data_IF_002937863447
#
_entry.id   IF_002937863447
#
_cell.length_a   1.000
_cell.length_b   1.000
_cell.length_c   1.000
_cell.angle_alpha   90.00
_cell.angle_beta   90.00
_cell.angle_gamma   90.00
#
_symmetry.space_group_name_H-M   'P 1'
#
loop_
_entity.id
_entity.type
_entity.pdbx_description
1 polymer ?
#
# COMPACT_ATOMS: atom_id res chain seq x y z
N UNK A 1 -17.54 -18.64 -14.02
CA UNK A 1 -17.71 -16.53 -13.18
C UNK A 1 -17.83 -16.85 -11.48
N UNK A 2 -17.38 -16.36 -11.16
CA UNK A 2 -16.47 -14.81 -11.39
C UNK A 2 -15.23 -14.98 -10.96
N UNK A 3 -14.09 -14.07 -11.83
CA UNK A 3 -12.78 -14.29 -12.29
C UNK A 3 -11.91 -13.97 -10.53
N UNK A 4 -11.53 -14.64 -10.07
CA UNK A 4 -10.57 -14.48 -8.46
C UNK A 4 -9.35 -14.17 -9.19
N UNK A 5 -9.81 -12.16 -9.16
CA UNK A 5 -8.84 -11.73 -9.88
C UNK A 5 -7.64 -11.00 -9.38
N UNK A 6 -6.28 -11.85 -9.53
CA UNK A 6 -5.14 -11.23 -9.62
C UNK A 6 -5.05 -9.98 -10.06
N UNK A 7 -5.20 -8.92 -9.74
CA UNK A 7 -5.00 -7.54 -10.10
C UNK A 7 -4.19 -7.01 -9.47
N UNK A 8 -2.78 -7.08 -10.43
CA UNK A 8 -1.44 -6.37 -10.76
C UNK A 8 -1.96 -5.82 -11.76
N UNK A 9 -1.57 -4.59 -11.06
CA UNK A 9 -0.78 -2.94 -12.01
C UNK A 9 -2.22 -2.05 -12.33
N UNK A 10 -2.43 -0.82 -12.31
CA UNK A 10 -2.23 0.68 -12.81
C UNK A 10 -2.73 1.73 -11.55
N UNK A 11 -1.90 1.93 -11.12
CA UNK A 11 -1.91 3.41 -11.76
C UNK A 11 -2.24 4.24 -10.84
N UNK A 12 -1.94 5.09 -9.64
CA UNK A 12 -2.95 6.34 -9.35
C UNK A 12 -2.00 7.24 -9.10
N UNK A 13 -1.52 7.94 -10.01
CA UNK A 13 -0.69 9.06 -10.09
C UNK A 13 -0.80 10.13 -9.28
N UNK A 14 -0.16 10.21 -8.08
CA UNK A 14 0.00 11.15 -7.08
C UNK A 14 0.75 11.64 -7.56
N UNK A 15 1.05 12.23 -8.82
CA UNK A 15 1.71 14.37 -9.31
C UNK A 15 0.73 14.94 -8.43
N UNK A 16 1.11 14.57 -6.84
CA UNK A 16 0.59 15.74 -5.92
C UNK A 16 1.40 17.17 -6.08
N UNK A 17 0.97 17.84 -6.90
CA UNK A 17 1.39 18.99 -7.31
C UNK A 17 1.16 19.96 -5.78
N UNK A 18 1.87 19.37 -4.69
CA UNK A 18 2.38 20.11 -3.73
C UNK A 18 3.58 20.81 -3.98
N UNK A 19 3.23 21.79 -3.55
CA UNK A 19 4.08 23.06 -4.06
C UNK A 19 4.80 23.21 -2.82
N UNK A 20 6.09 21.99 -3.19
CA UNK A 20 7.14 22.79 -1.94
C UNK A 20 7.96 23.32 -2.33
N UNK A 21 8.33 24.58 -1.62
CA UNK A 21 9.49 25.11 -1.88
C UNK A 21 10.90 24.22 -1.12
N UNK A 22 11.54 23.36 -1.70
CA UNK A 22 12.76 22.66 -1.76
C UNK A 22 13.54 21.60 -2.69
N UNK A 23 14.47 20.97 -2.39
CA UNK A 23 15.47 19.71 -3.04
C UNK A 23 14.46 18.62 -3.33
N UNK A 24 14.79 17.71 -4.21
CA UNK A 24 14.21 16.35 -3.97
C UNK A 24 13.72 15.49 -3.01
N UNK A 25 14.49 15.70 -1.75
CA UNK A 25 14.46 14.82 -0.81
C UNK A 25 13.14 15.91 0.12
N UNK A 26 12.97 16.88 0.20
CA UNK A 26 11.95 17.74 0.65
C UNK A 26 10.75 17.34 -0.46
N UNK A 27 10.38 17.24 -1.21
CA UNK A 27 9.47 16.92 -2.07
C UNK A 27 9.08 15.40 -1.72
N UNK A 28 9.99 14.56 -1.39
CA UNK A 28 9.48 13.26 -0.93
C UNK A 28 8.94 13.25 0.83
N UNK A 29 9.69 13.93 1.54
CA UNK A 29 9.20 13.70 2.92
C UNK A 29 7.81 14.50 3.08
N UNK A 30 6.91 15.44 1.93
CA UNK A 30 5.99 15.71 2.05
C UNK A 30 4.78 15.00 1.35
N UNK A 31 5.36 14.34 0.50
CA UNK A 31 4.95 12.93 -0.34
C UNK A 31 4.17 12.06 0.88
N UNK A 32 5.62 11.70 1.30
CA UNK A 32 5.46 10.48 2.21
C UNK A 32 4.68 11.11 3.87
N UNK A 33 4.45 12.48 4.32
CA UNK A 33 3.39 12.58 4.77
C UNK A 33 2.24 12.81 4.43
N UNK A 34 1.86 13.15 3.54
CA UNK A 34 0.22 12.94 2.80
C UNK A 34 -0.10 11.84 3.07
N UNK A 35 0.75 10.45 3.08
CA UNK A 35 0.32 9.22 3.13
C UNK A 35 -0.05 9.21 5.30
N UNK A 36 1.34 9.18 5.42
CA UNK A 36 0.96 9.34 6.76
C UNK A 36 0.07 10.29 7.42
N UNK A 37 -0.28 11.18 7.41
CA UNK A 37 -1.48 12.38 8.03
C UNK A 37 -3.28 11.74 7.04
N UNK A 38 -3.07 10.27 6.36
CA UNK A 38 -4.21 10.54 5.76
C UNK A 38 -4.47 11.47 4.75
N UNK A 39 -3.78 12.42 4.27
CA UNK A 39 -4.25 13.67 3.66
C UNK A 39 -5.36 13.17 2.56
N UNK A 40 -6.52 13.99 2.59
CA UNK A 40 -7.61 14.04 1.69
C UNK A 40 -7.15 12.92 -0.15
N UNK A 41 -6.30 14.01 -0.09
CA UNK A 41 -6.17 13.51 -1.69
C UNK A 41 -6.10 12.08 -1.68
N UNK A 42 -4.60 11.04 -0.54
CA UNK A 42 -4.85 10.20 -0.61
C UNK A 42 -5.64 9.11 -0.21
N UNK A 43 -6.79 10.12 0.98
CA UNK A 43 -8.11 9.02 0.92
C UNK A 43 -8.86 8.44 0.12
N UNK A 44 -9.32 9.96 -0.81
CA UNK A 44 -9.79 9.98 -2.15
C UNK A 44 -9.78 8.59 -3.03
N UNK A 45 -7.87 8.82 -3.25
CA UNK A 45 -7.62 7.89 -4.24
C UNK A 45 -7.84 6.72 -3.62
N UNK A 46 -7.74 6.43 -2.27
CA UNK A 46 -7.74 5.11 -1.64
C UNK A 46 -9.47 4.74 -1.85
N UNK A 47 -10.22 5.61 -1.57
CA UNK A 47 -12.11 5.52 -1.73
C UNK A 47 -12.43 5.23 -3.20
N UNK A 48 -11.53 6.07 -4.00
CA UNK A 48 -11.84 5.70 -5.36
C UNK A 48 -11.34 3.94 -5.90
N UNK A 49 -9.93 3.51 -5.70
CA UNK A 49 -9.69 2.13 -5.67
C UNK A 49 -10.84 1.23 -5.33
N UNK A 50 -11.26 1.48 -3.99
CA UNK A 50 -11.76 0.95 -3.08
C UNK A 50 -13.41 0.39 -3.55
N UNK A 51 -13.97 1.54 -4.11
CA UNK A 51 -15.35 1.89 -5.11
C UNK A 51 -15.43 0.67 -5.93
N UNK A 52 -14.22 0.57 -6.61
CA UNK A 52 -14.34 -0.15 -7.83
C UNK A 52 -14.49 -1.90 -7.64
N UNK A 53 -14.13 -2.29 -6.56
CA UNK A 53 -14.16 -3.46 -5.85
C UNK A 53 -15.54 -3.95 -5.52
N UNK A 54 -15.91 -5.51 -6.26
CA UNK A 54 -17.38 -5.81 -5.97
C UNK A 54 -17.38 -6.31 -4.40
N UNK A 55 -17.12 -5.96 -3.23
CA UNK A 55 -16.96 -6.18 -1.63
C UNK A 55 -18.54 -5.21 -1.23
N UNK A 56 -18.66 -5.89 -0.36
CA UNK A 56 -20.01 -5.26 0.51
C UNK A 56 -19.34 -3.67 1.26
N UNK A 57 -20.03 -3.18 2.15
CA UNK A 57 -20.12 -1.55 2.66
C UNK A 57 -19.01 -1.80 3.80
N UNK A 58 -19.51 -2.62 4.75
CA UNK A 58 -18.38 -3.27 5.83
C UNK A 58 -17.03 -4.09 6.02
N UNK A 59 -16.76 -4.98 4.37
CA UNK A 59 -15.63 -5.38 4.14
C UNK A 59 -14.80 -4.26 3.52
N UNK A 60 -15.63 -3.39 2.90
CA UNK A 60 -14.68 -1.71 2.52
C UNK A 60 -14.04 -1.16 3.34
N UNK A 61 -15.13 -0.95 4.16
CA UNK A 61 -14.35 -0.24 5.52
C UNK A 61 -13.30 -0.52 6.62
N UNK A 62 -13.17 -2.20 6.58
CA UNK A 62 -11.97 -2.90 6.85
C UNK A 62 -10.81 -2.67 6.40
N UNK A 63 -10.74 -2.42 5.04
CA UNK A 63 -9.56 -2.66 3.73
C UNK A 63 -9.44 -0.80 4.05
N UNK A 64 -10.19 -0.49 4.26
CA UNK A 64 -10.10 1.44 3.97
C UNK A 64 -9.00 1.15 5.66
N UNK A 65 -9.59 0.71 6.54
CA UNK A 65 -8.73 0.47 7.90
C UNK A 65 -7.45 0.07 8.15
N UNK A 66 -7.14 -1.12 7.20
CA UNK A 66 -5.93 -1.64 6.65
C UNK A 66 -5.15 -0.85 5.89
N UNK A 67 -5.46 -0.54 5.22
CA UNK A 67 -4.41 0.84 4.31
C UNK A 67 -4.41 2.02 5.29
N UNK A 68 -5.41 3.08 6.17
CA UNK A 68 -4.93 4.06 6.76
C UNK A 68 -3.81 3.78 7.80
N UNK A 69 -4.37 2.50 8.48
CA UNK A 69 -3.20 2.09 9.52
C UNK A 69 -2.07 2.03 8.91
N UNK A 70 -1.65 1.55 8.01
CA UNK A 70 -0.52 0.85 6.90
C UNK A 70 0.32 2.51 7.06
N UNK A 71 -0.68 3.42 6.17
CA UNK A 71 0.06 4.27 6.02
C UNK A 71 0.53 5.61 7.28
N UNK A 72 -0.60 5.72 8.35
CA UNK A 72 -0.11 6.47 9.37
C UNK A 72 1.14 5.85 10.21
N UNK A 73 0.86 4.63 10.81
CA UNK A 73 2.30 3.65 11.34
C UNK A 73 3.34 3.62 10.20
N UNK A 74 3.47 3.76 8.85
CA UNK A 74 4.86 3.74 8.34
C UNK A 74 5.71 4.87 9.15
N UNK A 75 7.06 4.62 9.63
CA UNK A 75 7.79 5.42 9.46
C UNK A 75 9.18 5.25 8.21
N UNK A 76 9.68 5.92 7.98
CA UNK A 76 10.89 6.51 7.03
C UNK A 76 11.84 7.35 7.09
N UNK A 77 13.22 6.95 6.79
CA UNK A 77 14.42 7.49 6.57
C UNK A 77 15.12 8.25 5.04
N UNK A 78 15.05 9.21 4.70
CA UNK A 78 16.14 9.66 3.72
C UNK A 78 16.94 8.93 3.67
N UNK A 79 17.89 7.84 2.89
CA UNK A 79 19.29 7.42 2.73
C UNK A 79 20.12 8.79 1.70
N UNK A 80 19.69 9.05 1.27
CA UNK A 80 20.52 10.07 -0.09
C UNK A 80 19.61 10.28 -0.74
N UNK A 81 20.26 11.52 -1.60
CA UNK A 81 19.51 12.08 -3.12
C UNK A 81 20.83 11.91 -4.15
N UNK A 82 20.21 11.65 -5.42
CA UNK A 82 21.00 11.91 -6.61
C UNK A 82 20.27 12.95 -7.54
N UNK A 83 20.42 14.22 -8.00
CA UNK A 83 20.35 15.20 -8.70
C UNK A 83 21.25 14.82 -10.33
N UNK A 84 20.76 15.09 -11.17
CA UNK A 84 21.31 15.02 -12.71
C UNK A 84 20.16 15.54 -13.76
N UNK A 85 20.25 17.31 -13.72
CA UNK A 85 19.53 18.01 -14.37
C UNK A 85 18.27 18.40 -13.55
N UNK A 86 17.30 18.24 -14.45
CA UNK A 86 16.01 18.22 -13.95
C UNK A 86 15.48 16.76 -13.79
N UNK A 87 16.29 15.73 -13.31
CA UNK A 87 15.82 14.64 -12.83
C UNK A 87 16.39 14.17 -11.65
N UNK A 88 16.00 13.38 -10.27
CA UNK A 88 16.10 13.15 -9.13
C UNK A 88 16.20 11.80 -8.96
N UNK A 89 16.78 11.27 -8.19
CA UNK A 89 16.48 9.96 -7.56
C UNK A 89 16.52 10.23 -5.80
N UNK A 90 15.71 10.23 -5.47
CA UNK A 90 15.75 9.58 -3.49
C UNK A 90 15.80 8.81 -3.23
N UNK A 91 16.66 8.03 -2.52
CA UNK A 91 16.63 7.05 -1.49
C UNK A 91 16.05 6.80 -0.41
N UNK A 92 15.17 6.03 -0.08
CA UNK A 92 14.42 5.74 1.24
C UNK A 92 14.50 4.73 1.56
N UNK A 93 14.71 4.57 3.14
CA UNK A 93 13.86 3.16 3.70
C UNK A 93 12.47 3.73 4.21
N UNK A 94 11.66 2.81 4.57
CA UNK A 94 10.69 2.52 4.70
C UNK A 94 10.45 1.37 5.54
N UNK A 95 9.80 1.73 6.99
CA UNK A 95 9.39 0.34 7.73
C UNK A 95 7.70 0.61 7.61
N UNK A 96 7.15 -0.72 7.65
CA UNK A 96 5.62 -0.41 7.10
C UNK A 96 5.49 -2.03 7.98
N UNK A 97 3.74 -2.29 7.69
CA UNK A 97 3.16 -3.51 8.68
C UNK A 97 3.66 -4.63 7.77
N UNK A 98 4.07 -6.15 7.71
CA UNK A 98 3.97 -6.35 6.89
C UNK A 98 3.13 -7.68 6.72
N UNK A 99 2.49 -7.03 5.78
CA UNK A 99 1.00 -7.95 5.15
C UNK A 99 1.56 -8.96 4.57
N UNK A 100 2.99 -8.81 3.67
CA UNK A 100 3.26 -10.13 2.69
C UNK A 100 3.33 -11.24 3.84
N UNK A 101 3.86 -11.52 5.05
CA UNK A 101 3.96 -12.45 5.63
C UNK A 101 2.51 -12.78 6.24
N UNK A 102 1.60 -12.15 7.01
CA UNK A 102 0.34 -12.15 7.08
C UNK A 102 -0.80 -12.69 6.44
N UNK A 103 -0.37 -12.04 5.04
CA UNK A 103 -0.77 -13.06 4.14
C UNK A 103 -0.90 -14.21 3.86
N UNK A 104 0.46 -14.74 3.97
CA UNK A 104 1.37 -16.09 3.57
C UNK A 104 0.46 -17.21 4.49
N UNK A 105 1.17 -16.81 5.89
CA UNK A 105 0.40 -17.55 7.11
C UNK A 105 -0.50 -17.78 6.87
N UNK A 106 -2.03 -16.27 6.60
CA UNK A 106 -3.29 -16.84 6.21
C UNK A 106 -3.48 -17.48 5.38
N UNK A 107 -2.66 -17.80 4.49
CA UNK A 107 -3.08 -19.09 3.13
C UNK A 107 -2.94 -20.01 3.89
N UNK A 108 -1.32 -20.47 4.58
CA UNK A 108 -1.31 -21.83 4.90
C UNK A 108 -2.07 -22.15 5.91
N UNK A 109 -3.03 -21.30 6.70
CA UNK A 109 -3.74 -21.67 7.63
C UNK A 109 -4.93 -22.23 6.97
N UNK A 110 -5.50 -21.46 5.96
CA UNK A 110 -6.76 -21.75 5.14
C UNK A 110 -6.14 -23.20 4.86
N UNK A 111 -5.06 -23.71 4.33
CA UNK A 111 -4.56 -24.67 3.58
C UNK A 111 -4.50 -26.08 4.38
N UNK A 112 -4.30 -25.83 5.49
CA UNK A 112 -3.97 -26.88 6.91
C UNK A 112 -5.34 -26.88 7.30
N UNK A 113 -6.53 -26.30 7.52
CA UNK A 113 -7.44 -26.40 8.47
C UNK A 113 -8.44 -25.92 7.53
N UNK A 114 -8.74 -26.17 5.90
CA UNK A 114 -10.03 -25.86 5.57
C UNK A 114 -11.35 -26.26 5.90
N UNK A 115 -11.41 -26.85 6.93
CA UNK A 115 -12.52 -27.78 7.40
C UNK A 115 -13.56 -26.56 8.39
N UNK A 116 -12.24 -25.57 9.02
CA UNK A 116 -13.33 -24.20 9.43
C UNK A 116 -13.85 -23.09 8.45
N UNK A 117 -13.22 -23.18 7.19
CA UNK A 117 -14.02 -22.76 6.03
C UNK A 117 -14.59 -22.99 4.94
N UNK A 118 -15.59 -24.12 5.62
CA UNK A 118 -16.65 -24.82 4.69
C UNK A 118 -18.11 -24.16 4.77
N UNK A 119 -19.21 -24.03 4.18
CA UNK A 119 -20.38 -23.90 4.11
C UNK A 119 -21.29 -25.19 5.21
N UNK A 120 -22.51 -25.28 5.58
CA UNK A 120 -23.34 -25.95 6.11
C UNK A 120 -23.56 -27.38 4.90
N UNK A 121 -23.31 -27.47 3.70
CA UNK A 121 -23.32 -28.33 1.91
C UNK A 121 -21.68 -28.97 2.34
N UNK A 122 -21.01 -28.43 2.89
CA UNK A 122 -19.41 -29.00 2.87
C UNK A 122 -18.80 -28.51 1.82
N UNK A 123 -19.01 -27.42 1.24
CA UNK A 123 -18.38 -26.63 0.25
C UNK A 123 -17.47 -25.48 0.92
N UNK A 124 -16.36 -25.20 0.17
CA UNK A 124 -15.52 -23.46 0.75
C UNK A 124 -16.20 -22.27 0.47
N UNK A 125 -16.52 -22.11 1.82
CA UNK A 125 -17.23 -20.58 2.45
C UNK A 125 -15.56 -19.59 2.18
N UNK A 126 -15.70 -18.98 0.95
CA UNK A 126 -14.96 -17.94 0.66
C UNK A 126 -15.14 -16.57 1.60
N UNK A 127 -16.21 -16.58 1.97
CA UNK A 127 -16.20 -15.22 2.86
C UNK A 127 -15.77 -15.41 4.39
N UNK A 128 -15.96 -16.41 4.83
CA UNK A 128 -15.40 -16.89 6.23
C UNK A 128 -13.68 -16.92 5.74
N UNK A 129 -13.18 -17.57 5.08
CA UNK A 129 -11.64 -17.43 4.92
C UNK A 129 -11.23 -15.48 4.49
N UNK A 130 -11.92 -15.18 3.75
CA UNK A 130 -12.03 -13.12 3.75
C UNK A 130 -12.20 -12.69 5.21
N UNK A 131 -12.87 -13.02 6.07
CA UNK A 131 -13.33 -12.16 7.23
C UNK A 131 -11.71 -12.59 7.89
N UNK A 132 -11.84 -13.91 7.86
CA UNK A 132 -10.28 -14.97 8.75
C UNK A 132 -8.88 -13.35 8.48
N UNK A 133 -9.08 -13.39 6.57
CA UNK A 133 -7.80 -12.81 6.55
C UNK A 133 -7.61 -11.37 6.82
N UNK A 134 -9.06 -11.03 7.03
CA UNK A 134 -8.80 -9.54 7.21
C UNK A 134 -8.47 -8.96 8.93
N UNK A 135 -9.33 -9.86 9.66
CA UNK A 135 -8.79 -10.24 11.09
C UNK A 135 -7.27 -9.89 11.52
N UNK A 136 -6.32 -11.00 10.74
CA UNK A 136 -5.46 -11.32 11.05
C UNK A 136 -4.38 -10.15 9.97
N UNK A 137 -4.89 -8.89 9.42
CA UNK A 137 -4.35 -8.34 8.27
C UNK A 137 -4.44 -6.68 9.76
N UNK A 138 -5.47 -6.61 10.26
CA UNK A 138 -6.32 -5.41 11.01
C UNK A 138 -5.08 -5.77 12.89
N UNK A 139 -4.96 -7.30 13.22
CA UNK A 139 -4.28 -7.56 13.79
C UNK A 139 -2.40 -7.22 13.86
N UNK A 140 -1.91 -7.25 12.57
CA UNK A 140 -0.62 -7.53 12.13
C UNK A 140 0.03 -6.27 13.35
N UNK A 141 1.34 -6.61 13.40
CA UNK A 141 1.97 -6.03 14.20
C UNK A 141 3.36 -6.19 13.87
N UNK A 142 3.76 -7.60 13.55
CA UNK A 142 5.20 -7.44 12.63
C UNK A 142 5.68 -6.37 11.66
N UNK A 143 6.50 -6.22 11.80
CA UNK A 143 7.40 -4.92 10.70
C UNK A 143 7.84 -5.47 9.77
N UNK A 144 8.37 -4.66 8.50
CA UNK A 144 9.38 -5.36 7.78
C UNK A 144 9.94 -3.61 7.16
N UNK A 145 11.45 -3.44 6.63
CA UNK A 145 11.53 -2.58 5.92
C UNK A 145 12.04 -2.88 4.71
N UNK A 146 12.10 -1.58 3.75
CA UNK A 146 12.08 -1.56 2.41
C UNK A 146 13.18 -0.38 2.32
N UNK A 147 13.63 -1.01 1.23
CA UNK A 147 14.30 0.76 0.50
C UNK A 147 14.20 0.97 -0.77
N UNK A 148 13.75 1.88 -1.35
CA UNK A 148 12.93 2.21 -2.27
C UNK A 148 13.89 3.75 -2.91
N UNK A 149 14.03 3.64 -4.26
CA UNK A 149 14.10 4.88 -5.20
C UNK A 149 13.37 5.27 -5.55
N UNK A 150 13.04 6.42 -5.07
CA UNK A 150 11.88 7.50 -5.92
C UNK A 150 12.57 8.39 -6.69
N UNK A 151 11.83 8.33 -7.60
CA UNK A 151 12.33 9.27 -9.01
C UNK A 151 11.48 10.38 -9.22
N UNK A 152 11.97 11.75 -9.57
CA UNK A 152 11.31 12.80 -9.69
C UNK A 152 12.14 13.83 -11.35
N UNK A 153 10.78 14.48 -11.72
CA UNK A 153 11.49 15.57 -12.52
C UNK A 153 11.32 16.64 -12.10
N UNK A 154 12.05 18.01 -12.47
CA UNK A 154 11.74 19.04 -12.76
C UNK A 154 11.15 19.99 -13.14
N UNK A 155 9.93 20.11 -12.84
CA UNK A 155 8.71 21.12 -13.57
C UNK A 155 8.53 22.58 -13.19
N UNK A 156 8.94 23.62 -13.92
CA UNK A 156 8.64 24.74 -13.42
C UNK A 156 9.42 25.49 -12.15
N UNK A 157 10.83 24.76 -11.98
CA UNK A 157 11.69 25.05 -10.90
C UNK A 157 11.20 23.89 -9.78
N UNK A 158 10.36 23.16 -9.89
CA UNK A 158 9.75 22.42 -8.75
C UNK A 158 9.75 21.03 -9.18
N UNK A 159 9.89 20.01 -8.06
CA UNK A 159 10.36 18.25 -7.54
C UNK A 159 9.24 18.07 -7.48
N UNK A 160 8.74 17.16 -8.94
CA UNK A 160 7.66 16.24 -8.53
C UNK A 160 7.60 15.06 -8.71
N UNK A 161 7.73 14.48 -8.02
CA UNK A 161 7.52 12.38 -7.65
C UNK A 161 6.84 11.98 -9.13
N UNK A 162 7.49 11.01 -9.72
CA UNK A 162 7.30 10.19 -10.73
C UNK A 162 6.18 9.05 -10.10
N UNK A 163 4.98 8.50 -10.92
CA UNK A 163 4.42 7.78 -10.34
C UNK A 163 4.77 6.92 -9.89
N UNK A 164 4.63 6.18 -8.86
CA UNK A 164 5.30 4.54 -7.98
C UNK A 164 4.71 3.65 -8.94
N UNK A 165 6.23 2.93 -9.01
CA UNK A 165 6.03 1.08 -10.03
C UNK A 165 5.47 0.41 -9.10
N UNK A 166 5.09 -0.59 -9.60
CA UNK A 166 4.15 -1.89 -8.86
C UNK A 166 4.67 -2.20 -7.75
N UNK A 167 6.04 -2.52 -7.38
CA UNK A 167 7.38 -2.87 -6.77
C UNK A 167 6.92 -2.07 -5.15
N UNK A 168 7.23 -0.31 -5.63
CA UNK A 168 7.41 1.02 -4.82
C UNK A 168 6.01 0.51 -4.06
N UNK A 169 4.79 0.37 -4.92
CA UNK A 169 3.49 0.82 -4.37
C UNK A 169 3.34 -1.06 -3.54
N UNK A 170 3.69 -2.09 -3.86
CA UNK A 170 3.64 -2.98 -3.28
C UNK A 170 4.45 -3.06 -1.55
N UNK A 171 5.67 -2.65 -1.53
CA UNK A 171 6.67 -1.88 -0.71
C UNK A 171 6.17 -1.15 0.41
N UNK A 172 5.06 -0.33 0.10
CA UNK A 172 4.68 1.00 0.65
C UNK A 172 3.30 0.52 1.31
N UNK A 173 2.76 -0.81 0.83
CA UNK A 173 1.55 -1.55 1.23
C UNK A 173 1.74 -2.42 2.01
N UNK A 174 3.06 -2.73 2.38
CA UNK A 174 4.15 -3.90 2.76
C UNK A 174 3.57 -5.47 2.13
N UNK A 175 3.06 -5.51 1.23
CA UNK A 175 2.53 -6.69 -0.04
C UNK A 175 3.46 -7.20 -0.36
N UNK A 176 4.71 -6.60 -0.72
CA UNK A 176 5.58 -6.91 -1.34
C UNK A 176 6.33 -8.57 -1.13
N UNK A 177 6.32 -9.33 -1.82
CA UNK A 177 6.91 -10.56 -1.99
C UNK A 177 8.54 -10.79 -1.83
N UNK A 178 8.99 -11.65 -0.83
CA UNK A 178 10.47 -11.57 -0.51
C UNK A 178 10.75 -13.01 -0.07
#
# INVERSE_FOLDING_TARGET
MKKILLIILSIIIITGCSLVPGGPSDAVKDFLSKYKNNDQVVIDELNNYLSGENLDEATIKEYREIYTRQYSNMSYKIKGERIDGDKATVTVEITVYDYYKTNKEAGEYFSSNSQEFIDSKGDIDLSKFLKYKINKLLDTTDKVSYTLDLNLNKNNNKWEIEPLTNEQLTKLHGTYEY
#
